data_IF_241071558367
#
_entry.id   IF_241071558367
#
_cell.length_a   1.000
_cell.length_b   1.000
_cell.length_c   1.000
_cell.angle_alpha   90.00
_cell.angle_beta   90.00
_cell.angle_gamma   90.00
#
_symmetry.space_group_name_H-M   'P 1'
#
loop_
_entity.id
_entity.type
_entity.pdbx_description
1 polymer ?
#
# COMPACT_ATOMS: atom_id res chain seq x y z
N UNK A 1 -28.17 5.73 45.49
CA UNK A 1 -27.68 6.70 44.87
C UNK A 1 -27.20 6.51 43.80
N UNK A 2 -27.84 7.48 42.58
CA UNK A 2 -27.35 7.07 41.15
C UNK A 2 -26.57 8.20 40.73
N UNK A 3 -25.24 8.09 40.64
CA UNK A 3 -24.43 8.60 40.49
C UNK A 3 -24.33 9.98 39.04
N UNK A 4 -24.86 10.95 39.10
CA UNK A 4 -24.89 11.81 37.93
C UNK A 4 -23.52 11.63 37.40
N UNK A 5 -23.51 10.97 36.38
CA UNK A 5 -22.23 11.13 35.48
C UNK A 5 -22.35 12.74 34.28
N UNK A 6 -21.94 13.55 35.10
CA UNK A 6 -21.38 15.04 34.29
C UNK A 6 -21.18 14.84 32.88
N UNK A 7 -22.50 15.37 31.82
CA UNK A 7 -22.73 15.08 30.56
C UNK A 7 -21.36 15.82 30.36
N UNK A 8 -20.33 16.29 30.66
CA UNK A 8 -18.49 16.99 30.16
C UNK A 8 -17.54 15.84 30.31
N UNK A 9 -18.21 14.40 31.66
CA UNK A 9 -17.54 13.30 31.44
C UNK A 9 -17.88 11.86 30.50
N UNK A 10 -19.03 12.58 30.20
CA UNK A 10 -19.22 11.51 28.95
C UNK A 10 -19.02 12.10 27.74
N UNK A 11 -19.05 13.45 27.41
CA UNK A 11 -18.47 14.26 26.32
C UNK A 11 -16.79 13.83 26.04
N UNK A 12 -16.14 13.56 27.43
CA UNK A 12 -14.85 13.07 27.37
C UNK A 12 -14.61 11.71 27.08
N UNK A 13 -15.34 11.39 28.09
CA UNK A 13 -14.96 9.44 27.50
C UNK A 13 -15.55 9.67 25.81
N UNK A 14 -16.58 9.66 25.45
CA UNK A 14 -16.73 9.73 23.96
C UNK A 14 -15.74 9.99 23.10
N UNK A 15 -15.17 11.39 23.39
CA UNK A 15 -14.09 12.03 22.51
C UNK A 15 -12.90 11.14 22.61
N UNK A 16 -12.69 10.61 24.07
CA UNK A 16 -11.73 9.65 23.92
C UNK A 16 -11.63 8.02 23.03
N UNK A 17 -12.88 7.75 22.92
CA UNK A 17 -13.25 6.14 22.58
C UNK A 17 -13.21 6.46 21.11
N UNK A 18 -13.87 8.06 20.76
CA UNK A 18 -13.53 8.28 19.43
C UNK A 18 -12.38 8.47 18.55
N UNK A 19 -11.15 8.96 19.32
CA UNK A 19 -9.75 9.20 19.51
C UNK A 19 -9.12 7.96 18.95
N UNK A 20 -9.32 6.94 19.86
CA UNK A 20 -8.84 5.40 20.14
C UNK A 20 -9.29 4.79 19.29
N UNK A 21 -10.77 5.08 18.24
CA UNK A 21 -10.88 4.30 17.37
C UNK A 21 -10.46 4.81 15.93
N UNK A 22 -9.91 6.08 16.00
CA UNK A 22 -9.66 6.81 14.70
C UNK A 22 -8.13 6.58 14.48
N UNK A 23 -7.51 6.01 15.90
CA UNK A 23 -6.40 6.00 15.94
C UNK A 23 -5.94 4.36 15.77
N UNK A 24 -6.35 3.36 16.17
CA UNK A 24 -6.77 1.99 15.61
C UNK A 24 -7.22 2.16 13.85
N UNK A 25 -8.15 3.06 13.12
CA UNK A 25 -8.19 2.80 11.84
C UNK A 25 -7.06 2.99 10.90
N UNK A 26 -5.98 4.15 11.35
CA UNK A 26 -4.73 4.76 10.82
C UNK A 26 -3.84 4.03 10.71
N UNK A 27 -3.81 3.08 11.39
CA UNK A 27 -2.65 2.17 12.08
C UNK A 27 -2.57 0.66 11.00
N UNK A 28 -3.61 0.23 10.59
CA UNK A 28 -3.49 -0.79 9.55
C UNK A 28 -3.54 -0.72 8.39
N UNK A 29 -2.39 -1.18 7.65
CA UNK A 29 -1.84 -0.52 5.95
C UNK A 29 -1.93 -2.41 5.57
N UNK A 30 -2.33 -2.16 3.91
CA UNK A 30 -2.32 -3.51 3.23
C UNK A 30 -1.05 -3.93 2.81
N UNK A 31 -1.08 -4.96 3.36
CA UNK A 31 0.56 -5.47 3.33
C UNK A 31 0.44 -6.26 1.66
N UNK A 32 1.22 -6.03 0.55
CA UNK A 32 1.94 -6.56 -0.24
C UNK A 32 3.00 -7.35 -0.97
N UNK A 33 3.31 -8.84 -1.23
CA UNK A 33 4.72 -9.31 -1.77
C UNK A 33 5.05 -8.98 -3.05
N UNK A 34 6.47 -8.36 -3.04
CA UNK A 34 6.90 -7.94 -4.17
C UNK A 34 8.32 -8.50 -4.22
N UNK A 35 7.88 -9.56 -4.95
CA UNK A 35 9.25 -10.16 -5.33
C UNK A 35 9.68 -11.08 -3.89
N UNK A 36 10.77 -10.71 -3.39
CA UNK A 36 11.04 -11.41 -2.05
C UNK A 36 11.08 -10.12 -0.69
N UNK A 37 10.14 -9.04 -0.87
CA UNK A 37 10.18 -8.20 -0.17
C UNK A 37 8.38 -8.31 0.02
N UNK A 38 8.45 -7.69 1.39
CA UNK A 38 7.09 -7.39 1.44
C UNK A 38 6.78 -5.70 1.90
N UNK A 39 5.56 -5.58 1.39
CA UNK A 39 5.60 -3.73 1.53
C UNK A 39 4.04 -3.47 1.61
N UNK A 40 4.19 -2.32 2.70
CA UNK A 40 3.23 -1.78 3.11
C UNK A 40 2.57 -0.80 2.37
N UNK A 41 1.00 -0.70 2.47
CA UNK A 41 0.39 0.34 1.84
C UNK A 41 -0.70 1.37 2.52
N UNK A 42 -0.48 2.15 2.85
CA UNK A 42 -1.28 2.96 3.31
C UNK A 42 -3.23 2.56 2.92
N UNK A 43 -3.90 2.10 4.07
CA UNK A 43 -5.03 1.95 3.10
C UNK A 43 -6.01 3.54 2.36
N UNK A 44 -5.33 4.50 2.48
CA UNK A 44 -6.25 5.90 2.41
C UNK A 44 -5.41 5.97 0.72
N UNK A 45 -4.21 5.53 0.62
CA UNK A 45 -3.41 5.06 -0.86
C UNK A 45 -3.69 4.14 -1.60
N UNK A 46 -3.95 3.49 -1.28
CA UNK A 46 -4.40 2.14 -1.96
C UNK A 46 -6.33 2.51 -2.34
N UNK A 47 -6.10 2.56 -3.85
CA UNK A 47 -7.94 2.50 -4.41
C UNK A 47 -8.27 1.25 -3.95
N UNK A 48 -8.08 -0.17 -4.74
CA UNK A 48 -8.59 -1.24 -4.57
C UNK A 48 -7.47 -2.64 -4.84
N UNK A 49 -7.62 -3.87 -4.58
CA UNK A 49 -6.87 -4.70 -4.84
C UNK A 49 -8.06 -5.89 -5.19
N UNK A 50 -7.64 -5.82 -6.52
CA UNK A 50 -8.41 -7.01 -7.48
C UNK A 50 -7.50 -7.81 -8.38
N UNK A 51 -8.13 -9.16 -8.38
CA UNK A 51 -7.59 -9.97 -9.40
C UNK A 51 -7.22 -9.22 -10.33
N UNK A 52 -5.72 -10.09 -11.26
CA UNK A 52 -5.20 -9.62 -12.48
C UNK A 52 -6.10 -9.13 -13.54
N UNK A 53 -7.09 -8.15 -14.36
CA UNK A 53 -7.38 -9.00 -15.38
C UNK A 53 -6.25 -8.81 -16.76
N UNK A 54 -7.34 -8.97 -17.74
CA UNK A 54 -6.49 -9.09 -18.93
C UNK A 54 -5.52 -7.67 -19.34
N UNK A 55 -4.57 -7.91 -19.56
CA UNK A 55 -3.38 -6.83 -19.69
C UNK A 55 -3.05 -6.64 -21.40
N UNK A 56 -3.42 -5.09 -21.83
CA UNK A 56 -2.72 -5.10 -23.22
C UNK A 56 -1.30 -4.63 -23.50
N UNK A 57 -0.28 -5.11 -23.66
CA UNK A 57 1.00 -4.25 -23.80
C UNK A 57 0.89 -3.62 -25.07
N UNK A 58 1.96 -2.61 -24.55
CA UNK A 58 2.60 -1.47 -25.04
C UNK A 58 3.75 -1.38 -25.75
N UNK A 59 3.96 -1.00 -27.37
CA UNK A 59 5.26 -1.52 -27.34
C UNK A 59 6.01 -0.44 -27.17
N UNK A 60 7.31 -0.56 -27.06
CA UNK A 60 8.37 0.54 -26.86
C UNK A 60 8.09 1.15 -25.35
N UNK A 61 7.67 0.42 -24.60
CA UNK A 61 8.12 1.00 -23.03
C UNK A 61 9.00 0.64 -22.22
N UNK A 62 9.12 1.21 -21.13
CA UNK A 62 10.00 0.72 -20.03
C UNK A 62 10.08 -1.02 -19.26
N UNK A 63 10.59 -1.92 -18.97
CA UNK A 63 10.85 -3.57 -18.96
C UNK A 63 9.69 -3.51 -17.81
N UNK A 64 9.62 -2.59 -16.34
CA UNK A 64 8.44 -2.45 -15.72
C UNK A 64 7.18 -2.51 -15.74
N UNK A 65 6.65 -1.46 -17.20
CA UNK A 65 5.58 -1.13 -17.65
C UNK A 65 5.14 -2.50 -18.56
N UNK A 66 3.96 -2.94 -17.94
CA UNK A 66 3.61 -4.11 -18.04
C UNK A 66 2.46 -4.04 -19.45
N UNK A 67 1.65 -2.81 -19.78
CA UNK A 67 0.42 -2.71 -20.62
C UNK A 67 -0.15 -1.32 -20.04
N UNK A 68 -1.28 -1.75 -20.35
CA UNK A 68 -2.82 -1.15 -19.84
C UNK A 68 -4.17 -2.21 -19.83
N UNK A 69 -4.73 -2.07 -18.70
CA UNK A 69 -6.13 -2.71 -18.50
C UNK A 69 -7.18 -1.82 -18.06
N UNK A 70 -8.29 -2.37 -18.45
CA UNK A 70 -9.40 -1.72 -18.29
C UNK A 70 -10.44 -2.31 -17.17
N UNK A 71 -10.00 -1.56 -15.79
CA UNK A 71 -11.05 -1.74 -15.14
C UNK A 71 -12.55 -1.25 -14.89
N UNK A 72 -13.80 -1.70 -14.79
CA UNK A 72 -15.01 -1.28 -14.62
C UNK A 72 -14.50 -0.01 -15.86
N UNK A 73 -14.55 0.00 -16.79
CA UNK A 73 -14.74 1.09 -17.75
C UNK A 73 -13.42 2.26 -17.99
N UNK A 74 -12.93 2.13 -16.99
CA UNK A 74 -11.43 2.91 -16.50
C UNK A 74 -10.12 1.83 -16.84
N UNK A 75 -8.95 3.03 -17.60
CA UNK A 75 -7.66 2.50 -17.96
C UNK A 75 -6.74 2.85 -17.39
N UNK A 76 -5.92 1.83 -16.67
CA UNK A 76 -5.18 1.71 -16.00
C UNK A 76 -3.44 1.49 -16.55
N UNK A 77 -2.96 2.29 -16.26
CA UNK A 77 -1.01 1.96 -16.43
C UNK A 77 -0.61 0.47 -15.85
N UNK A 78 -0.97 -0.63 -16.11
CA UNK A 78 -0.23 -1.48 -14.99
C UNK A 78 1.64 -1.05 -15.20
N UNK A 79 2.07 -1.03 -13.79
CA UNK A 79 3.40 -1.38 -13.68
C UNK A 79 3.31 -2.48 -12.45
N UNK A 80 4.56 -3.52 -13.16
CA UNK A 80 5.33 -4.41 -12.59
C UNK A 80 5.85 -3.91 -11.33
N UNK A 81 5.21 -4.20 -10.38
CA UNK A 81 6.28 -3.49 -9.31
C UNK A 81 7.78 -3.94 -8.50
N UNK A 82 7.62 -5.12 -8.56
CA UNK A 82 9.09 -5.65 -8.32
C UNK A 82 10.03 -5.85 -9.45
N UNK A 83 9.85 -5.63 -10.85
CA UNK A 83 11.01 -5.11 -12.12
C UNK A 83 11.15 -3.46 -11.88
N UNK A 84 9.76 -2.62 -11.13
CA UNK A 84 10.17 -1.20 -11.20
C UNK A 84 11.60 -1.09 -10.35
N UNK A 85 11.27 -2.09 -9.20
CA UNK A 85 12.28 -1.67 -8.05
C UNK A 85 13.64 -2.30 -8.18
N UNK A 86 13.94 -3.08 -9.58
CA UNK A 86 14.81 -3.48 -10.39
C UNK A 86 15.15 -5.07 -9.82
N UNK A 87 14.32 -5.94 -9.40
CA UNK A 87 13.41 -7.20 -9.29
C UNK A 87 13.40 -8.04 -10.79
N UNK A 88 13.04 -9.00 -10.41
CA UNK A 88 12.59 -10.23 -11.72
C UNK A 88 10.80 -9.41 -11.61
N UNK A 89 10.15 -9.59 -12.78
CA UNK A 89 8.57 -9.33 -13.06
C UNK A 89 8.04 -10.49 -12.15
N UNK A 90 6.80 -10.25 -11.89
CA UNK A 90 6.10 -10.47 -11.41
C UNK A 90 5.38 -12.15 -12.58
N UNK A 91 5.64 -13.18 -12.14
CA UNK A 91 5.04 -14.57 -12.90
C UNK A 91 3.79 -14.27 -12.53
N UNK A 92 3.03 -14.57 -13.78
CA UNK A 92 1.46 -14.05 -13.09
C UNK A 92 1.03 -15.46 -13.19
N UNK A 93 0.03 -15.76 -12.14
CA UNK A 93 -0.83 -16.76 -11.70
C UNK A 93 -1.76 -16.23 -10.29
N UNK A 94 -2.87 -17.45 -9.99
CA UNK A 94 -3.57 -17.27 -9.37
C UNK A 94 -3.48 -16.00 -7.87
N UNK A 95 -2.27 -15.80 -7.66
CA UNK A 95 -2.13 -15.24 -6.18
C UNK A 95 -1.51 -13.63 -6.71
N UNK A 96 -1.50 -13.49 -7.96
CA UNK A 96 -1.06 -12.57 -8.43
C UNK A 96 -2.60 -11.48 -8.28
N UNK A 97 -2.04 -9.85 -7.87
CA UNK A 97 -2.88 -8.82 -7.66
C UNK A 97 -2.63 -8.04 -8.56
N UNK A 98 -3.79 -6.73 -8.54
CA UNK A 98 -3.63 -5.19 -8.98
C UNK A 98 -4.07 -4.50 -7.81
N UNK A 99 -3.60 -3.86 -7.54
CA UNK A 99 -3.17 -2.66 -6.47
C UNK A 99 -3.54 -1.42 -7.10
N UNK A 100 -4.78 -0.99 -7.33
CA UNK A 100 -4.93 0.20 -8.00
C UNK A 100 -4.78 1.42 -7.08
N UNK A 101 -3.89 2.64 -7.63
CA UNK A 101 -3.52 3.57 -6.76
C UNK A 101 -4.65 4.29 -7.09
N UNK A 102 -4.80 4.89 -5.41
CA UNK A 102 -5.77 5.95 -5.32
C UNK A 102 -6.73 6.99 -6.68
N UNK A 103 -7.73 7.09 -6.63
CA UNK A 103 -8.03 7.98 -8.07
C UNK A 103 -7.75 9.75 -7.69
N UNK A 104 -7.44 10.12 -6.22
CA UNK A 104 -6.92 11.23 -5.43
C UNK A 104 -5.98 11.68 -6.28
N UNK A 105 -4.89 10.94 -6.35
CA UNK A 105 -3.48 11.07 -7.10
C UNK A 105 -3.96 11.33 -8.40
N UNK A 106 -4.78 11.14 -9.65
CA UNK A 106 -5.42 11.31 -10.88
C UNK A 106 -3.75 10.04 -11.71
N UNK A 107 -3.76 9.69 -11.40
CA UNK A 107 -2.23 8.62 -11.77
C UNK A 107 -2.61 7.71 -12.94
N UNK A 108 -3.71 7.26 -13.13
CA UNK A 108 -4.39 5.96 -13.43
C UNK A 108 -3.70 4.83 -13.74
N UNK A 109 -2.72 4.50 -12.67
CA UNK A 109 -2.01 3.45 -12.40
C UNK A 109 -2.35 2.23 -11.25
N UNK A 110 -1.70 1.66 -11.81
CA UNK A 110 -1.87 0.30 -10.97
C UNK A 110 -0.57 -0.70 -10.80
N UNK A 111 -0.47 -0.86 -9.68
CA UNK A 111 0.56 -1.47 -9.37
C UNK A 111 0.78 -3.28 -9.30
N UNK A 112 0.97 -4.08 -9.86
CA UNK A 112 1.25 -5.69 -10.23
C UNK A 112 2.51 -6.09 -9.30
N UNK A 113 1.66 -7.10 -8.31
CA UNK A 113 2.47 -7.45 -6.85
C UNK A 113 1.94 -9.10 -7.02
N UNK A 114 2.85 -9.30 -6.79
CA UNK A 114 2.69 -11.21 -6.52
C UNK A 114 1.74 -11.69 -5.55
N UNK A 115 1.12 -11.10 -4.65
CA UNK A 115 0.35 -11.49 -3.81
C UNK A 115 -0.31 -10.29 -3.04
N UNK A 116 -1.55 -10.50 -2.15
CA UNK A 116 -1.61 -9.77 -0.74
C UNK A 116 -1.73 -10.81 0.27
N UNK A 117 -1.03 -9.94 0.94
CA UNK A 117 -0.94 -10.52 2.55
C UNK A 117 -1.75 -9.90 3.44
N UNK A 118 -2.94 -9.50 3.30
CA UNK A 118 -3.33 -9.12 3.82
C UNK A 118 -3.35 -7.48 5.00
N UNK A 119 -4.33 -7.52 5.94
CA UNK A 119 -3.79 -6.28 6.80
C UNK A 119 -2.47 -6.18 8.21
N UNK A 120 -2.00 -5.27 7.89
CA UNK A 120 -1.10 -5.43 8.87
C UNK A 120 -0.93 -3.73 9.89
N UNK A 121 -0.24 -4.45 11.14
CA UNK A 121 -0.47 -2.97 12.10
C UNK A 121 1.12 -3.00 12.48
N UNK A 122 1.89 -1.92 12.07
CA UNK A 122 3.29 -2.03 12.35
C UNK A 122 3.41 -1.54 13.74
N UNK A 123 2.22 -0.66 13.92
CA UNK A 123 2.84 0.07 15.63
C UNK A 123 3.67 -0.46 16.21
N UNK A 124 3.42 -1.79 16.72
CA UNK A 124 4.35 -2.60 17.47
C UNK A 124 5.51 -3.29 17.30
N UNK A 125 6.18 -2.64 15.73
CA UNK A 125 6.84 -3.66 15.30
C UNK A 125 8.45 -2.48 15.70
N UNK A 126 9.03 -2.82 15.29
CA UNK A 126 10.35 -2.14 15.44
C UNK A 126 10.83 -1.64 14.49
N UNK A 127 11.16 0.09 14.38
CA UNK A 127 11.58 0.55 13.17
C UNK A 127 12.84 0.59 12.96
N UNK A 128 13.02 0.61 11.92
CA UNK A 128 14.68 -0.10 11.45
C UNK A 128 15.10 1.50 9.75
N UNK A 129 16.27 2.07 10.09
CA UNK A 129 17.05 2.61 9.16
C UNK A 129 17.66 1.65 7.80
N UNK A 130 16.87 2.49 6.65
CA UNK A 130 17.37 1.93 5.09
C UNK A 130 18.81 1.52 5.27
N UNK A 131 19.08 0.05 5.13
CA UNK A 131 20.61 0.10 4.22
C UNK A 131 21.38 1.13 3.24
N UNK A 132 21.05 1.92 2.47
CA UNK A 132 20.85 2.78 1.60
C UNK A 132 20.22 4.07 1.61
N UNK A 133 20.93 4.67 0.94
CA UNK A 133 19.92 6.16 0.57
C UNK A 133 18.43 5.97 -0.10
N UNK A 134 17.31 6.05 0.89
CA UNK A 134 15.94 5.54 0.16
C UNK A 134 15.94 6.25 -0.60
N UNK A 135 14.66 5.71 -1.65
CA UNK A 135 14.19 6.31 -2.39
C UNK A 135 13.07 7.36 -1.93
N UNK A 136 12.60 8.49 -2.24
CA UNK A 136 11.74 9.27 -2.17
C UNK A 136 10.05 8.81 -1.71
N UNK A 137 10.24 7.69 -2.19
CA UNK A 137 8.73 6.78 -2.31
C UNK A 137 9.15 5.70 -1.14
N UNK A 138 10.08 5.68 -0.63
CA UNK A 138 10.51 4.49 0.07
C UNK A 138 9.97 5.67 1.68
N UNK A 139 8.79 5.53 2.05
CA UNK A 139 8.55 6.07 3.43
C UNK A 139 9.52 5.85 4.92
N UNK A 140 9.28 4.59 5.21
CA UNK A 140 9.72 3.67 6.38
C UNK A 140 10.25 1.94 6.19
N UNK A 141 10.97 1.74 7.00
CA UNK A 141 10.81 0.28 7.08
C UNK A 141 10.54 -0.11 8.70
N UNK A 142 10.33 -1.56 8.64
CA UNK A 142 9.78 -1.82 9.96
C UNK A 142 10.21 -3.70 10.10
N UNK A 143 10.82 -4.12 10.92
CA UNK A 143 10.98 -5.72 11.40
C UNK A 143 9.60 -5.68 12.40
N UNK A 144 9.31 -7.05 12.13
CA UNK A 144 7.99 -7.26 12.77
C UNK A 144 8.59 -8.29 13.69
N UNK A 145 7.56 -8.96 14.68
CA UNK A 145 8.37 -9.66 15.92
C UNK A 145 8.43 -11.38 15.08
N UNK A 146 8.74 -11.50 14.13
CA UNK A 146 9.53 -12.85 13.13
C UNK A 146 10.97 -12.29 12.46
N UNK A 147 11.31 -11.01 12.64
CA UNK A 147 12.51 -10.53 11.96
C UNK A 147 12.26 -10.67 10.77
N UNK A 148 10.96 -10.89 9.92
CA UNK A 148 10.74 -10.06 8.84
C UNK A 148 10.92 -8.56 8.70
N UNK A 149 11.45 -8.00 7.37
CA UNK A 149 11.53 -6.53 7.18
C UNK A 149 10.17 -6.42 6.33
N UNK A 150 9.57 -5.40 6.54
CA UNK A 150 8.65 -4.70 5.42
C UNK A 150 8.93 -3.25 5.43
N UNK A 151 8.66 -2.91 4.03
CA UNK A 151 8.93 -1.79 3.45
C UNK A 151 7.50 -0.85 3.49
N UNK A 152 7.73 0.46 4.01
CA UNK A 152 5.87 1.12 4.07
C UNK A 152 6.61 2.28 2.65
N UNK A 153 5.46 1.99 1.42
CA UNK A 153 5.68 2.94 0.35
C UNK A 153 4.90 4.15 0.46
N UNK A 154 5.43 5.10 0.13
CA UNK A 154 4.43 6.37 -0.32
C UNK A 154 4.28 6.63 -1.65
N UNK A 155 2.87 6.78 -1.64
CA UNK A 155 2.49 6.12 -3.05
C UNK A 155 2.54 7.85 -3.61
N UNK A 156 2.26 8.89 -2.78
CA UNK A 156 2.09 10.38 -3.01
C UNK A 156 3.18 10.53 -4.00
N UNK A 157 4.27 10.14 -3.31
CA UNK A 157 5.87 10.35 -3.70
C UNK A 157 6.46 9.39 -5.25
N UNK A 158 5.67 8.36 -4.70
CA UNK A 158 5.39 7.06 -6.28
C UNK A 158 5.04 7.83 -7.37
N UNK A 159 4.12 7.93 -7.27
CA UNK A 159 3.34 8.75 -8.58
C UNK A 159 4.14 10.15 -8.93
N UNK A 160 5.08 10.75 -8.48
CA UNK A 160 6.34 12.09 -8.50
C UNK A 160 6.79 11.48 -9.55
N UNK A 161 7.56 10.43 -8.66
CA UNK A 161 8.98 10.17 -9.58
C UNK A 161 8.89 9.66 -10.94
N UNK A 162 10.24 10.60 -11.32
CA UNK A 162 10.32 10.77 -12.79
C UNK A 162 10.53 9.38 -13.80
N UNK A 163 10.92 8.58 -12.62
CA UNK A 163 10.72 7.17 -13.50
C UNK A 163 9.20 6.08 -13.14
N UNK A 164 8.49 6.57 -12.47
CA UNK A 164 7.05 6.18 -12.67
C UNK A 164 6.07 6.15 -13.29
#
# INVERSE_FOLDING_TARGET
MAERISLRDYQRDLAARLKAADSGRTSSKLAVQAGAEGWLVDLMEAGEVIPVPPITAVAQTRPWFKGVSNVRGNLYSVIDFPAFLGGNGVALGEQSRLLLVAQRYRAGAALLVDGSLGLRNPDSWQPREPAQAPAAWLRAEYEDEAGRVWKELDVAELVRDANF
#
